data_IF_432259782637
#
_entry.id   IF_432259782637
#
_cell.length_a   1.000
_cell.length_b   1.000
_cell.length_c   1.000
_cell.angle_alpha   90.00
_cell.angle_beta   90.00
_cell.angle_gamma   90.00
#
_symmetry.space_group_name_H-M   'P 1'
#
loop_
_entity.id
_entity.type
_entity.pdbx_description
1 polymer ?
#
# COMPACT_ATOMS: atom_id res chain seq x y z
N UNK A 1 46.50 12.67 -3.22
CA UNK A 1 45.03 12.27 -3.50
C UNK A 1 44.54 11.47 -2.66
N UNK A 2 43.75 11.84 -2.22
CA UNK A 2 43.24 10.89 -1.05
C UNK A 2 42.01 10.27 -1.61
N UNK A 3 42.24 8.77 -1.79
CA UNK A 3 40.99 7.80 -1.28
C UNK A 3 40.40 7.44 -0.03
N UNK A 4 39.30 7.68 -0.11
CA UNK A 4 38.83 7.52 0.95
C UNK A 4 38.06 5.85 1.31
N UNK A 5 38.87 4.74 1.57
CA UNK A 5 38.54 3.62 2.81
C UNK A 5 37.71 3.96 3.53
N UNK A 6 36.13 3.14 2.88
CA UNK A 6 35.08 2.74 3.99
C UNK A 6 35.36 1.70 4.76
N UNK A 7 35.21 1.87 5.93
CA UNK A 7 35.42 0.30 6.68
C UNK A 7 33.73 0.01 7.58
N UNK A 8 32.91 -0.81 6.46
CA UNK A 8 31.60 -1.07 7.31
C UNK A 8 32.19 -3.12 7.70
N UNK A 9 32.23 -2.99 9.13
CA UNK A 9 32.65 -4.07 10.05
C UNK A 9 33.44 -5.27 9.64
N UNK A 10 33.77 -5.75 8.25
CA UNK A 10 34.90 -6.13 7.93
C UNK A 10 35.19 -6.54 6.52
N UNK A 11 34.09 -5.50 5.72
CA UNK A 11 34.64 -5.24 3.99
C UNK A 11 35.57 -4.15 3.89
N UNK A 12 36.36 -4.22 2.91
CA UNK A 12 36.78 -2.77 2.45
C UNK A 12 36.91 -2.42 1.37
N UNK A 13 36.20 -1.19 1.29
CA UNK A 13 35.81 -0.49 -0.05
C UNK A 13 36.73 0.47 -0.37
N UNK A 14 37.39 0.62 -1.94
CA UNK A 14 37.79 1.38 -2.37
C UNK A 14 36.71 2.47 -3.45
N UNK A 15 36.66 3.72 -2.84
CA UNK A 15 35.24 4.98 -3.22
C UNK A 15 36.20 5.63 -4.65
N UNK A 16 36.34 5.51 -5.83
CA UNK A 16 36.60 6.41 -6.80
C UNK A 16 35.38 7.53 -7.02
N UNK A 17 35.34 8.69 -6.63
CA UNK A 17 34.36 9.63 -6.28
C UNK A 17 33.96 10.41 -7.85
N UNK A 18 35.40 10.50 -8.62
CA UNK A 18 35.89 10.83 -9.79
C UNK A 18 35.22 10.16 -10.89
N UNK A 19 35.14 9.11 -11.09
CA UNK A 19 34.78 8.39 -11.86
C UNK A 19 33.17 7.58 -11.20
N UNK A 20 33.01 8.36 -9.82
CA UNK A 20 31.53 7.54 -9.46
C UNK A 20 31.14 6.12 -9.29
N UNK A 21 32.54 4.71 -8.98
CA UNK A 21 32.28 3.71 -8.42
C UNK A 21 32.83 3.58 -7.29
N UNK A 22 32.33 2.20 -6.76
CA UNK A 22 33.06 2.03 -5.47
C UNK A 22 33.87 0.21 -5.26
N UNK A 23 34.75 0.12 -5.31
CA UNK A 23 35.73 -1.50 -5.61
C UNK A 23 35.36 -2.19 -4.04
N UNK A 24 34.82 -3.43 -4.22
CA UNK A 24 35.34 -4.13 -3.20
C UNK A 24 36.73 -4.40 -3.24
N UNK A 25 37.30 -4.51 -1.79
CA UNK A 25 38.79 -4.79 -2.33
C UNK A 25 38.85 -6.37 -1.53
N UNK A 26 37.81 -6.89 -0.97
CA UNK A 26 38.29 -8.23 -0.59
C UNK A 26 37.55 -9.22 -1.92
N UNK A 27 36.45 -9.13 -2.80
CA UNK A 27 36.04 -9.75 -3.99
C UNK A 27 36.35 -9.04 -5.43
N UNK A 28 36.62 -7.62 -5.81
CA UNK A 28 37.37 -7.11 -6.76
C UNK A 28 35.90 -6.97 -7.64
N UNK A 29 34.91 -6.70 -7.18
CA UNK A 29 34.00 -6.17 -7.43
C UNK A 29 33.25 -5.16 -7.60
N UNK A 30 33.03 -4.59 -9.00
CA UNK A 30 32.75 -3.27 -8.67
C UNK A 30 31.37 -2.58 -9.08
N UNK A 31 31.26 -1.53 -8.57
CA UNK A 31 29.38 -1.29 -8.07
C UNK A 31 29.74 0.61 -8.78
N UNK A 32 28.68 1.03 -9.44
CA UNK A 32 28.41 2.84 -9.74
C UNK A 32 28.01 3.03 -8.25
N UNK A 33 28.84 4.39 -7.77
CA UNK A 33 28.12 4.92 -6.57
C UNK A 33 26.78 5.84 -7.33
N UNK A 34 25.84 5.19 -6.62
CA UNK A 34 24.41 6.22 -6.87
C UNK A 34 24.40 6.86 -5.57
N UNK A 35 24.17 8.30 -5.84
CA UNK A 35 23.51 9.34 -4.89
C UNK A 35 22.05 8.45 -4.04
N UNK A 36 22.31 8.66 -2.64
CA UNK A 36 21.22 8.69 -2.01
C UNK A 36 19.68 8.68 -2.97
N UNK A 37 18.39 8.23 -2.81
CA UNK A 37 17.77 8.65 -3.40
C UNK A 37 17.18 10.20 -2.16
N UNK A 38 16.81 11.14 -3.35
CA UNK A 38 16.37 12.50 -2.16
C UNK A 38 15.19 12.37 -1.63
N UNK A 39 15.47 12.26 -0.28
CA UNK A 39 14.15 11.75 0.45
C UNK A 39 12.60 13.17 0.03
N UNK A 40 11.53 12.65 0.10
CA UNK A 40 10.99 13.20 -0.71
C UNK A 40 9.29 12.97 1.07
N UNK A 41 8.93 14.22 1.63
CA UNK A 41 8.35 14.42 2.47
C UNK A 41 6.87 12.81 1.79
N UNK A 42 6.20 12.19 2.61
CA UNK A 42 4.95 11.75 2.22
C UNK A 42 4.28 12.58 1.54
N UNK A 43 3.83 13.73 1.99
CA UNK A 43 2.84 14.65 1.15
C UNK A 43 3.00 15.04 0.32
N UNK A 44 4.05 14.94 -0.50
CA UNK A 44 4.68 15.42 -1.68
C UNK A 44 4.76 13.47 -2.92
N UNK A 45 4.94 13.15 -2.04
CA UNK A 45 5.07 11.46 -2.56
C UNK A 45 3.61 10.74 -3.07
N UNK A 46 2.56 11.42 -2.34
CA UNK A 46 0.98 11.28 -2.13
C UNK A 46 0.07 10.88 -3.43
N UNK A 47 0.61 12.58 -4.03
CA UNK A 47 0.01 12.06 -5.70
C UNK A 47 0.85 11.36 -6.80
N UNK A 48 1.85 10.82 -6.77
CA UNK A 48 2.57 9.61 -7.33
C UNK A 48 2.24 8.21 -6.97
N UNK A 49 1.03 8.23 -6.08
CA UNK A 49 0.91 7.18 -5.78
C UNK A 49 -0.27 6.30 -6.90
N UNK A 50 -0.15 4.85 -7.20
CA UNK A 50 -0.71 4.42 -7.84
C UNK A 50 -2.10 4.28 -8.03
N UNK A 51 -2.26 3.94 -6.71
CA UNK A 51 -3.72 3.59 -6.04
C UNK A 51 -4.48 4.70 -5.18
N UNK A 52 -3.88 5.13 -4.19
CA UNK A 52 -4.22 6.23 -3.20
C UNK A 52 -4.24 7.49 -4.00
N UNK A 53 -3.25 8.29 -4.79
CA UNK A 53 -2.99 9.50 -5.16
C UNK A 53 -4.34 9.83 -5.37
N UNK A 54 -4.73 11.01 -4.34
CA UNK A 54 -5.45 11.98 -4.21
C UNK A 54 -6.52 11.69 -2.75
N UNK A 55 -6.37 10.25 -2.44
CA UNK A 55 -7.60 9.63 -1.81
C UNK A 55 -7.23 9.88 0.26
N UNK A 56 -5.96 10.42 0.57
CA UNK A 56 -5.75 10.95 1.84
C UNK A 56 -6.80 12.04 2.43
N UNK A 57 -7.15 12.78 1.48
CA UNK A 57 -7.65 13.88 2.03
C UNK A 57 -9.26 13.71 1.95
N UNK A 58 -9.85 12.81 2.82
CA UNK A 58 -11.42 12.28 3.13
C UNK A 58 -11.43 13.41 4.17
N UNK A 59 -12.52 14.02 4.29
CA UNK A 59 -13.01 14.62 5.22
C UNK A 59 -13.62 13.47 6.19
N UNK A 60 -13.85 13.83 7.63
CA UNK A 60 -14.30 13.01 7.98
C UNK A 60 -15.51 11.89 7.49
N UNK A 61 -15.95 11.13 7.46
CA UNK A 61 -17.37 10.93 6.71
C UNK A 61 -18.56 11.30 7.86
N UNK A 62 -19.49 12.12 6.39
CA UNK A 62 -21.11 12.45 7.45
C UNK A 62 -20.64 11.48 8.72
N UNK A 63 -21.39 12.00 10.48
CA UNK A 63 -21.78 11.28 10.95
C UNK A 63 -22.51 10.38 10.92
N UNK A 64 -23.34 8.94 10.63
CA UNK A 64 -24.33 8.41 10.35
C UNK A 64 -25.25 8.58 11.57
N UNK A 65 -26.32 8.93 10.49
CA UNK A 65 -27.58 9.67 11.34
C UNK A 65 -28.15 8.19 11.63
N UNK A 66 -29.05 8.10 12.47
CA UNK A 66 -29.84 7.06 12.87
C UNK A 66 -30.25 6.22 12.33
N UNK A 67 -29.59 5.31 11.63
CA UNK A 67 -30.27 4.14 10.40
C UNK A 67 -30.78 3.01 11.42
N UNK A 68 -32.11 2.58 10.69
CA UNK A 68 -32.65 1.66 11.35
C UNK A 68 -31.97 0.37 11.99
N UNK A 69 -32.21 -0.37 12.94
CA UNK A 69 -31.35 -1.60 13.45
C UNK A 69 -31.85 -2.46 11.97
N UNK A 70 -30.15 -2.50 10.90
CA UNK A 70 -30.60 -3.73 10.21
C UNK A 70 -29.46 -4.66 10.90
N UNK A 71 -29.96 -6.18 10.40
CA UNK A 71 -29.78 -7.39 10.49
C UNK A 71 -28.01 -7.68 10.02
N UNK A 72 -27.78 -6.82 9.13
CA UNK A 72 -26.35 -6.61 8.51
C UNK A 72 -25.78 -5.50 8.96
N UNK A 73 -24.40 -5.62 8.25
CA UNK A 73 -23.63 -4.26 8.62
C UNK A 73 -23.76 -3.44 7.98
N UNK A 74 -23.72 -2.19 8.21
CA UNK A 74 -24.22 -1.01 7.69
C UNK A 74 -23.62 -0.55 6.51
N UNK A 75 -22.27 -1.19 6.08
CA UNK A 75 -21.96 -1.05 4.74
C UNK A 75 -22.50 -2.03 3.62
N UNK A 76 -23.49 -2.38 3.73
CA UNK A 76 -24.56 -3.82 3.14
C UNK A 76 -25.72 -2.94 2.34
N UNK A 77 -25.34 -2.87 0.85
CA UNK A 77 -26.74 -2.23 -0.33
C UNK A 77 -27.60 -2.91 0.50
N UNK A 78 -29.26 -2.18 -0.09
CA UNK A 78 -29.96 -2.76 -0.17
C UNK A 78 -29.94 -4.09 -0.96
N UNK A 79 -30.66 -5.10 -0.78
CA UNK A 79 -30.85 -6.67 -1.89
C UNK A 79 -32.05 -6.67 -2.38
N UNK A 80 -31.75 -6.73 -3.45
CA UNK A 80 -33.27 -6.91 -4.37
C UNK A 80 -33.90 -8.54 -3.72
N UNK A 81 -35.16 -8.47 -3.45
CA UNK A 81 -35.88 -9.61 -2.78
C UNK A 81 -35.78 -10.58 -3.75
N UNK A 82 -35.11 -10.31 -5.11
CA UNK A 82 -35.11 -12.03 -5.82
C UNK A 82 -33.61 -12.34 -5.91
N UNK A 83 -32.71 -11.72 -5.34
CA UNK A 83 -31.06 -11.97 -5.15
C UNK A 83 -30.58 -12.47 -4.00
N UNK A 84 -30.09 -13.67 -3.74
CA UNK A 84 -29.96 -14.36 -2.92
C UNK A 84 -28.37 -13.53 -2.36
N UNK A 85 -27.70 -12.95 -3.18
CA UNK A 85 -26.61 -12.56 -2.94
C UNK A 85 -25.92 -11.13 -4.28
N UNK A 86 -25.16 -10.14 -4.04
CA UNK A 86 -24.85 -9.42 -4.76
C UNK A 86 -23.16 -9.10 -4.44
N UNK A 87 -22.47 -8.60 -5.27
CA UNK A 87 -21.65 -7.49 -5.60
C UNK A 87 -21.55 -6.03 -5.29
N UNK A 88 -21.16 -5.62 -4.50
CA UNK A 88 -20.75 -3.83 -4.39
C UNK A 88 -19.52 -3.89 -4.13
N UNK A 89 -19.27 -2.80 -5.25
CA UNK A 89 -17.54 -1.82 -5.46
C UNK A 89 -17.27 -1.21 -4.36
N UNK A 90 -15.99 -0.96 -3.48
CA UNK A 90 -15.83 -0.80 -2.58
C UNK A 90 -14.90 0.66 -3.00
N UNK A 91 -15.62 1.81 -2.37
CA UNK A 91 -14.65 2.83 -2.92
C UNK A 91 -13.93 3.05 -2.11
N UNK A 92 -12.67 3.83 -2.75
CA UNK A 92 -11.48 4.05 -2.34
C UNK A 92 -11.36 4.78 -0.53
N UNK A 93 -12.13 5.79 -0.79
CA UNK A 93 -12.81 6.57 0.13
C UNK A 93 -13.36 6.20 1.26
N UNK A 94 -13.64 4.80 1.11
CA UNK A 94 -14.22 4.24 2.21
C UNK A 94 -12.87 3.45 3.49
N UNK A 95 -13.36 3.34 4.54
CA UNK A 95 -12.57 2.66 5.14
C UNK A 95 -12.20 1.25 5.17
N UNK A 96 -13.05 0.35 4.79
CA UNK A 96 -12.91 -0.64 4.15
C UNK A 96 -11.72 -1.25 3.48
N UNK A 97 -11.55 -0.20 1.82
CA UNK A 97 -11.14 -0.88 1.36
C UNK A 97 -9.24 -0.04 1.69
N UNK A 98 -9.01 1.26 2.79
CA UNK A 98 -7.47 1.26 3.03
C UNK A 98 -7.23 0.22 3.80
N UNK A 99 -8.23 -0.58 4.62
CA UNK A 99 -7.93 -1.66 5.67
C UNK A 99 -7.27 -2.56 4.62
N UNK A 100 -8.18 -3.30 3.44
CA UNK A 100 -7.79 -4.16 2.30
C UNK A 100 -6.97 -3.84 1.65
N UNK A 101 -6.40 -2.28 1.23
CA UNK A 101 -5.38 -2.52 0.58
C UNK A 101 -3.93 -2.13 1.54
N UNK A 102 -3.82 -1.86 3.00
CA UNK A 102 -2.78 -2.69 4.07
C UNK A 102 -2.85 -3.97 4.07
N UNK A 103 -3.22 -4.54 4.19
CA UNK A 103 -3.84 -5.96 4.34
C UNK A 103 -3.23 -7.03 2.88
N UNK A 104 -3.20 -6.30 1.62
CA UNK A 104 -2.79 -7.13 0.48
C UNK A 104 -1.46 -7.13 0.37
N UNK A 105 -1.16 -5.74 0.61
CA UNK A 105 -0.06 -5.08 0.41
C UNK A 105 1.23 -5.27 1.48
N UNK A 106 1.10 -5.74 2.65
CA UNK A 106 1.45 -6.37 3.66
C UNK A 106 2.25 -7.73 2.86
N UNK A 107 1.73 -8.20 2.27
CA UNK A 107 2.14 -9.92 1.68
C UNK A 107 2.82 -9.61 0.43
N UNK A 108 1.73 -8.31 -0.46
CA UNK A 108 2.06 -8.53 -1.90
C UNK A 108 3.00 -7.17 -1.90
N UNK A 109 3.66 -6.76 -2.29
CA UNK A 109 4.77 -5.55 -2.77
C UNK A 109 3.98 -4.90 -3.56
N UNK A 110 3.94 -3.29 -3.64
CA UNK A 110 3.31 -2.25 -4.22
C UNK A 110 3.71 -2.19 -5.33
N UNK A 111 5.44 -2.17 -5.70
CA UNK A 111 6.45 -2.02 -6.56
C UNK A 111 6.05 -3.40 -7.75
N UNK A 112 5.16 -4.32 -7.09
CA UNK A 112 5.15 -5.47 -8.04
C UNK A 112 3.56 -6.00 -8.74
N UNK A 113 2.75 -5.66 -7.55
CA UNK A 113 0.82 -6.16 -7.64
C UNK A 113 0.46 -4.40 -7.59
N UNK A 114 -0.57 -4.62 -7.81
CA UNK A 114 -1.40 -3.26 -8.04
C UNK A 114 -2.92 -3.97 -8.03
N UNK A 115 -3.75 -3.13 -7.24
CA UNK A 115 -5.49 -3.44 -6.78
C UNK A 115 -5.50 -2.73 -7.27
N UNK A 116 -6.66 -3.82 -8.64
CA UNK A 116 -7.63 -2.61 -9.36
C UNK A 116 -8.85 -2.10 -8.83
N UNK A 117 -9.35 -3.27 -8.11
CA UNK A 117 -10.60 -3.61 -8.25
C UNK A 117 -11.21 -3.88 -6.91
N UNK A 118 -12.16 -3.88 -5.68
CA UNK A 118 -12.12 -4.60 -4.36
C UNK A 118 -14.14 -4.86 -4.38
N UNK A 119 -14.48 -6.06 -4.48
CA UNK A 119 -15.76 -6.13 -4.60
C UNK A 119 -16.49 -6.14 -3.33
N UNK A 120 -17.03 -5.88 -2.80
CA UNK A 120 -17.85 -6.67 -1.28
C UNK A 120 -18.88 -7.91 -1.59
N UNK A 121 -18.67 -9.24 -1.10
CA UNK A 121 -19.69 -9.88 -1.87
C UNK A 121 -20.94 -9.58 -0.51
N UNK A 122 -21.82 -9.47 -0.26
CA UNK A 122 -23.00 -9.48 -0.01
C UNK A 122 -23.71 -10.63 0.07
N UNK A 123 -23.64 -11.71 1.09
CA UNK A 123 -24.44 -12.79 1.13
C UNK A 123 -25.16 -12.82 2.32
N UNK A 124 -26.29 -12.59 2.33
CA UNK A 124 -27.39 -12.73 3.96
C UNK A 124 -27.21 -14.36 4.34
N UNK A 125 -27.17 -15.74 3.27
CA UNK A 125 -27.05 -16.80 3.66
C UNK A 125 -25.70 -17.25 4.88
N UNK A 126 -24.64 -16.90 3.53
CA UNK A 126 -23.35 -17.38 4.17
C UNK A 126 -23.11 -16.08 5.27
N UNK A 127 -23.51 -15.26 5.54
CA UNK A 127 -23.17 -14.31 6.68
C UNK A 127 -23.92 -14.87 7.56
N UNK A 128 -25.35 -14.84 8.01
CA UNK A 128 -25.75 -15.82 8.73
C UNK A 128 -25.40 -17.15 9.33
N UNK A 129 -24.57 -18.09 8.10
CA UNK A 129 -24.16 -19.40 8.70
C UNK A 129 -22.99 -18.66 9.56
N UNK A 130 -22.38 -18.06 9.16
CA UNK A 130 -20.50 -17.42 9.78
C UNK A 130 -20.86 -16.46 10.99
N UNK A 131 -21.68 -15.64 11.21
CA UNK A 131 -21.92 -14.69 11.96
C UNK A 131 -21.66 -15.62 13.65
N UNK A 132 -22.04 -16.98 13.65
CA UNK A 132 -21.58 -17.48 14.75
C UNK A 132 -20.18 -17.42 15.74
#
# INVERSE_FOLDING_TARGET
MKDLALMTCYIIYQLNLRAGYQRNLATGTVRPLCARPAFRAPALLLPELRTLSGSLALAPPPAPGPLPAQPYPETWGPLAPERDWQQAPVAVEERGYRLIYGLFHKSLPEARYRLERVWRVQNPFLWDKYKR
#
